data_IF_961255423576
#
_entry.id   IF_961255423576
#
_cell.length_a   1.000
_cell.length_b   1.000
_cell.length_c   1.000
_cell.angle_alpha   90.00
_cell.angle_beta   90.00
_cell.angle_gamma   90.00
#
_symmetry.space_group_name_H-M   'P 1'
#
loop_
_entity.id
_entity.type
_entity.pdbx_description
1 polymer ?
#
# COMPACT_ATOMS: atom_id res chain seq x y z
N UNK A 1 2.43 -32.08 -59.80
CA UNK A 1 2.82 -30.99 -60.01
C UNK A 1 3.51 -30.37 -59.35
N UNK A 2 5.12 -30.42 -58.90
CA UNK A 2 5.69 -29.38 -58.17
C UNK A 2 6.31 -28.36 -59.26
N UNK A 3 6.85 -27.34 -58.96
CA UNK A 3 7.77 -26.99 -58.43
C UNK A 3 7.78 -25.62 -57.91
N UNK A 4 8.68 -24.55 -56.80
CA UNK A 4 9.85 -24.25 -57.17
C UNK A 4 10.35 -23.94 -55.90
N UNK A 5 11.55 -24.34 -54.94
CA UNK A 5 12.27 -23.59 -54.22
C UNK A 5 12.88 -22.00 -54.57
N UNK A 6 12.67 -21.23 -53.53
CA UNK A 6 13.38 -19.89 -53.74
C UNK A 6 14.23 -20.09 -52.36
N UNK A 7 15.91 -20.38 -51.89
CA UNK A 7 16.15 -19.30 -51.29
C UNK A 7 16.59 -18.79 -51.97
N UNK A 8 16.70 -17.59 -50.86
CA UNK A 8 17.33 -15.99 -50.63
C UNK A 8 18.31 -16.55 -49.47
N UNK A 9 19.10 -16.52 -49.56
CA UNK A 9 20.47 -16.22 -48.61
C UNK A 9 20.82 -14.61 -48.78
N UNK A 10 20.89 -13.91 -47.76
CA UNK A 10 21.54 -12.73 -47.89
C UNK A 10 22.25 -12.35 -46.43
N UNK A 11 23.34 -12.37 -46.59
CA UNK A 11 24.54 -12.06 -45.15
C UNK A 11 24.59 -10.96 -45.85
N UNK A 12 24.19 -9.80 -44.78
CA UNK A 12 25.17 -8.39 -44.54
C UNK A 12 25.19 -8.52 -43.41
N UNK A 13 26.50 -8.26 -42.98
CA UNK A 13 27.35 -7.80 -41.52
C UNK A 13 26.87 -5.88 -41.72
N UNK A 14 27.35 -6.01 -40.21
CA UNK A 14 28.39 -5.35 -39.52
C UNK A 14 27.79 -3.51 -38.87
N UNK A 15 28.12 -4.02 -38.03
CA UNK A 15 28.61 -2.53 -37.10
C UNK A 15 27.49 -1.44 -36.63
N UNK A 16 26.81 -0.87 -35.74
CA UNK A 16 26.59 0.19 -35.17
C UNK A 16 26.97 0.22 -33.37
N UNK A 17 28.00 0.03 -32.59
CA UNK A 17 27.91 0.60 -31.37
C UNK A 17 27.01 2.15 -31.13
N UNK A 18 25.93 1.86 -30.53
CA UNK A 18 25.73 2.96 -29.46
C UNK A 18 24.88 2.86 -28.29
N UNK A 19 25.38 2.88 -26.91
CA UNK A 19 24.86 2.26 -25.91
C UNK A 19 23.99 3.08 -25.62
N UNK A 20 22.92 2.98 -25.49
CA UNK A 20 21.58 4.13 -24.03
C UNK A 20 21.22 3.17 -23.32
N UNK A 21 21.92 2.98 -21.89
CA UNK A 21 21.55 2.67 -20.52
C UNK A 21 19.69 3.36 -20.28
N UNK A 22 18.68 2.59 -21.04
CA UNK A 22 17.63 2.44 -19.94
C UNK A 22 17.72 1.85 -18.70
N UNK A 23 17.71 2.16 -18.24
CA UNK A 23 17.41 1.73 -16.57
C UNK A 23 16.34 1.63 -17.11
N UNK A 24 15.56 0.28 -17.08
CA UNK A 24 14.38 -0.41 -16.64
C UNK A 24 14.17 -0.45 -15.23
N UNK A 25 13.79 0.58 -14.22
CA UNK A 25 13.35 -0.20 -12.91
C UNK A 25 12.75 -1.14 -13.08
N UNK A 26 13.13 -2.26 -13.20
CA UNK A 26 12.31 -3.31 -12.42
C UNK A 26 11.80 -3.03 -11.20
N UNK A 27 10.23 -2.75 -10.90
CA UNK A 27 10.15 -3.20 -9.68
C UNK A 27 10.35 -4.39 -9.05
N UNK A 28 11.02 -3.79 -7.81
CA UNK A 28 12.02 -4.88 -7.38
C UNK A 28 10.57 -5.63 -6.21
N UNK A 29 10.16 -6.77 -6.74
CA UNK A 29 9.49 -7.28 -6.38
C UNK A 29 10.66 -8.40 -5.23
N UNK A 30 10.55 -8.07 -4.26
CA UNK A 30 11.08 -8.95 -2.68
C UNK A 30 11.62 -8.45 -1.85
N UNK A 31 11.58 -7.62 -1.08
CA UNK A 31 12.13 -7.21 0.44
C UNK A 31 10.94 -7.73 1.22
N UNK A 32 11.34 -8.76 2.13
CA UNK A 32 10.75 -9.54 3.37
C UNK A 32 11.56 -8.38 4.16
N UNK A 33 11.03 -7.10 4.15
CA UNK A 33 11.34 -5.66 5.15
C UNK A 33 10.05 -5.68 5.98
N UNK A 34 10.42 -5.93 7.33
CA UNK A 34 9.10 -5.76 8.03
C UNK A 34 9.12 -4.23 8.14
N UNK A 35 8.36 -3.97 7.22
CA UNK A 35 7.54 -1.97 7.12
C UNK A 35 6.46 -2.28 6.43
N UNK A 36 6.26 -0.91 7.41
CA UNK A 36 4.87 -0.78 6.63
C UNK A 36 4.53 0.35 5.18
N UNK A 37 4.05 0.75 4.67
CA UNK A 37 4.08 1.85 3.18
C UNK A 37 3.49 3.16 3.70
N UNK A 38 4.19 4.15 3.35
CA UNK A 38 3.64 5.43 3.58
C UNK A 38 2.95 5.98 2.36
N UNK A 39 2.28 6.83 2.51
CA UNK A 39 0.86 7.41 1.34
C UNK A 39 0.52 8.70 2.10
N UNK A 40 0.20 9.41 1.06
CA UNK A 40 -0.57 11.05 1.60
C UNK A 40 -1.81 10.99 1.76
N UNK A 41 -3.04 11.03 2.41
CA UNK A 41 -4.39 11.53 2.28
C UNK A 41 -4.78 10.87 1.09
N UNK A 42 -4.82 12.09 0.04
CA UNK A 42 -5.15 12.44 -1.52
C UNK A 42 -4.71 10.43 -1.90
N UNK A 43 -3.31 10.14 -1.93
CA UNK A 43 -3.46 8.74 -2.07
C UNK A 43 -4.17 7.64 -1.85
N UNK A 44 -4.60 7.44 -0.15
CA UNK A 44 -5.47 6.83 0.23
C UNK A 44 -6.81 6.87 -0.34
N UNK A 45 -7.00 8.17 -0.46
CA UNK A 45 -8.54 8.04 -0.96
C UNK A 45 -8.83 7.20 -2.42
N UNK A 46 -7.61 7.59 -3.10
CA UNK A 46 -7.59 7.05 -4.53
C UNK A 46 -7.32 5.46 -4.41
N UNK A 47 -6.76 4.78 -3.51
CA UNK A 47 -6.98 3.62 -2.88
C UNK A 47 -8.41 3.00 -2.81
N UNK A 48 -8.59 3.61 -1.94
CA UNK A 48 -10.00 3.35 -1.47
C UNK A 48 -11.12 3.42 -2.15
N UNK A 49 -10.54 3.90 -3.69
CA UNK A 49 -11.39 4.27 -5.02
C UNK A 49 -11.55 2.77 -5.71
N UNK A 50 -9.82 2.07 -5.62
CA UNK A 50 -9.21 1.06 -7.15
C UNK A 50 -9.62 0.18 -6.06
N UNK A 51 -9.18 -0.10 -4.61
CA UNK A 51 -9.45 -1.12 -4.11
C UNK A 51 -10.80 -1.72 -3.20
N UNK A 52 -11.10 -3.31 -3.54
CA UNK A 52 -12.69 -3.61 -3.25
C UNK A 52 -12.55 -4.20 -1.59
N UNK A 53 -11.21 -4.64 -1.23
CA UNK A 53 -10.64 -5.43 0.50
C UNK A 53 -10.08 -4.98 1.41
N UNK A 54 -9.88 -3.86 1.87
CA UNK A 54 -9.27 -3.33 3.23
C UNK A 54 -10.08 -2.65 4.29
N UNK A 55 -9.27 -2.12 4.96
CA UNK A 55 -9.44 -1.57 6.15
C UNK A 55 -9.12 -0.66 6.60
N UNK A 56 -10.32 0.45 7.01
CA UNK A 56 -9.44 1.78 7.79
C UNK A 56 -9.55 1.56 9.13
N UNK A 57 -8.05 1.97 9.28
CA UNK A 57 -8.39 2.15 11.07
C UNK A 57 -7.78 3.19 11.63
N UNK A 58 -8.34 3.67 12.13
CA UNK A 58 -8.94 5.16 13.39
C UNK A 58 -7.69 4.25 14.23
N UNK A 59 -6.57 5.14 14.79
CA UNK A 59 -5.71 4.80 15.70
C UNK A 59 -6.27 5.88 17.14
N UNK A 60 -6.98 6.88 16.56
CA UNK A 60 -6.97 7.84 17.62
C UNK A 60 -8.08 7.31 18.96
N UNK A 61 -8.25 7.75 20.34
CA UNK A 61 -8.93 7.54 20.94
C UNK A 61 -10.56 7.32 20.38
N UNK A 62 -11.30 6.93 21.22
CA UNK A 62 -12.68 6.33 20.82
C UNK A 62 -13.87 7.91 21.01
N UNK A 63 -13.18 9.01 22.05
CA UNK A 63 -13.74 9.79 21.78
C UNK A 63 -13.34 10.24 20.65
N UNK A 64 -12.12 10.79 20.39
CA UNK A 64 -11.74 11.37 19.32
C UNK A 64 -12.73 10.65 17.68
N UNK A 65 -13.10 9.36 17.90
CA UNK A 65 -13.40 8.55 16.57
C UNK A 65 -15.25 9.49 16.37
N UNK A 66 -15.92 9.33 17.64
CA UNK A 66 -17.01 9.38 18.05
C UNK A 66 -17.46 10.96 17.44
N UNK A 67 -16.40 11.87 17.69
CA UNK A 67 -16.50 13.25 17.17
C UNK A 67 -16.32 13.41 16.02
N UNK A 68 -15.87 12.52 14.99
CA UNK A 68 -16.00 12.43 13.76
C UNK A 68 -14.88 11.18 13.27
N UNK A 69 -15.13 10.50 12.33
CA UNK A 69 -13.78 9.82 11.73
C UNK A 69 -13.97 9.10 10.12
N UNK A 70 -13.08 8.82 9.57
CA UNK A 70 -13.65 8.60 7.99
C UNK A 70 -14.64 7.25 7.87
N UNK A 71 -15.34 7.75 7.02
CA UNK A 71 -16.64 6.43 6.39
C UNK A 71 -15.84 5.40 6.65
N UNK A 72 -17.05 4.15 7.45
CA UNK A 72 -16.42 2.80 7.42
C UNK A 72 -15.01 2.55 8.17
N UNK A 73 -14.92 3.45 8.69
CA UNK A 73 -13.59 3.21 9.77
C UNK A 73 -13.66 2.50 11.08
N UNK A 74 -12.77 1.55 11.32
CA UNK A 74 -12.63 0.68 12.62
C UNK A 74 -12.17 1.43 13.12
N UNK A 75 -12.53 1.96 14.82
CA UNK A 75 -11.75 2.16 16.01
C UNK A 75 -10.83 1.02 16.61
N UNK A 76 -9.22 1.37 16.23
CA UNK A 76 -8.66 1.15 17.21
C UNK A 76 -7.27 1.41 18.04
N UNK A 77 -7.48 2.26 18.96
CA UNK A 77 -6.38 2.77 19.89
C UNK A 77 -5.19 2.57 20.14
N UNK A 78 -4.34 3.70 19.39
CA UNK A 78 -2.62 3.14 19.34
C UNK A 78 -2.43 2.46 20.37
N UNK A 79 -2.78 2.88 22.16
CA UNK A 79 -2.19 1.87 23.29
C UNK A 79 -2.94 1.00 23.30
N UNK A 80 -3.95 0.43 22.61
CA UNK A 80 -4.59 -0.86 22.40
C UNK A 80 -4.13 -2.03 22.03
N UNK A 81 -3.03 -1.30 20.98
CA UNK A 81 -2.27 -2.50 19.85
C UNK A 81 -1.51 -3.20 20.98
N UNK A 82 -1.28 -4.28 21.62
CA UNK A 82 -0.56 -4.88 22.33
C UNK A 82 -0.32 -6.01 22.48
N UNK A 83 -1.37 -7.03 21.55
CA UNK A 83 -1.30 -8.01 21.45
C UNK A 83 -1.06 -9.24 20.12
N UNK A 84 -0.75 -9.96 19.69
CA UNK A 84 -0.94 -11.09 18.24
C UNK A 84 -2.29 -10.84 17.60
N UNK A 85 -3.34 -11.40 18.81
CA UNK A 85 -4.64 -11.29 18.03
C UNK A 85 -5.57 -10.51 18.62
N UNK A 86 -5.43 -9.83 17.55
CA UNK A 86 -6.44 -8.48 17.06
C UNK A 86 -7.87 -9.18 16.96
N UNK A 87 -9.08 -8.81 17.00
CA UNK A 87 -10.32 -9.32 16.95
C UNK A 87 -10.68 -8.78 15.96
N UNK A 88 -10.83 -7.11 15.30
CA UNK A 88 -11.02 -6.52 14.78
C UNK A 88 -9.94 -6.69 13.36
N UNK A 89 -9.12 -6.89 13.67
CA UNK A 89 -7.84 -7.45 12.53
C UNK A 89 -7.56 -8.99 12.12
N UNK A 90 -8.75 -10.22 11.97
CA UNK A 90 -8.16 -11.32 12.13
C UNK A 90 -7.67 -11.90 11.01
N UNK A 91 -7.41 -11.22 9.72
CA UNK A 91 -6.27 -11.39 8.64
C UNK A 91 -5.55 -10.71 8.73
N UNK A 92 -4.05 -11.33 8.69
CA UNK A 92 -2.99 -10.85 8.77
C UNK A 92 -2.29 -9.98 7.50
N UNK A 93 -2.75 -10.59 6.78
CA UNK A 93 -2.65 -10.33 4.99
C UNK A 93 -3.40 -9.16 4.75
N UNK A 94 -4.19 -8.96 5.07
CA UNK A 94 -5.55 -8.16 4.48
C UNK A 94 -4.61 -6.39 4.49
N UNK A 95 -4.93 -5.90 3.77
CA UNK A 95 -4.96 -4.70 3.09
C UNK A 95 -5.52 -3.69 4.44
N UNK A 96 -4.25 -2.97 5.17
CA UNK A 96 -5.41 -2.48 5.89
C UNK A 96 -4.39 -0.71 6.16
N UNK A 97 -5.56 0.05 6.32
CA UNK A 97 -5.00 1.89 5.90
C UNK A 97 -5.41 3.03 7.14
N UNK A 98 -4.23 3.09 7.46
CA UNK A 98 -4.11 3.63 9.37
C UNK A 98 -3.91 5.07 9.44
N UNK A 99 -4.74 5.49 9.60
CA UNK A 99 -4.57 7.17 10.30
C UNK A 99 -4.46 7.07 12.03
N UNK A 100 -4.36 8.55 12.03
CA UNK A 100 -4.89 9.08 13.26
C UNK A 100 -5.23 10.69 13.02
N UNK A 101 -4.76 11.59 14.09
CA UNK A 101 -4.91 12.82 13.68
C UNK A 101 -3.69 13.53 13.03
N UNK A 102 -2.74 13.56 13.21
CA UNK A 102 -1.94 14.14 12.71
C UNK A 102 -0.26 13.22 11.92
N UNK A 103 -0.44 11.85 12.05
CA UNK A 103 0.50 11.08 11.41
C UNK A 103 1.21 10.45 12.60
N UNK A 104 1.26 10.77 13.81
CA UNK A 104 2.36 10.16 14.90
C UNK A 104 1.90 8.48 15.84
N UNK A 105 0.84 9.03 16.05
CA UNK A 105 0.19 7.90 16.60
C UNK A 105 0.15 6.56 14.97
N UNK A 106 -0.29 6.30 14.48
CA UNK A 106 -0.63 6.19 12.70
C UNK A 106 0.70 5.55 12.74
N UNK A 107 1.99 6.12 12.55
CA UNK A 107 3.23 5.63 12.50
C UNK A 107 3.76 4.34 13.55
N UNK A 108 3.66 4.82 14.39
CA UNK A 108 3.70 4.29 16.02
C UNK A 108 2.81 2.75 15.84
N UNK A 109 1.54 3.21 15.51
CA UNK A 109 0.34 1.95 15.34
C UNK A 109 0.50 0.74 13.93
N UNK A 110 1.18 1.61 13.42
CA UNK A 110 1.59 0.79 12.32
C UNK A 110 3.08 -0.49 11.73
N UNK A 111 3.63 0.26 12.85
CA UNK A 111 5.10 -0.09 13.18
C UNK A 111 4.63 -1.81 14.15
N UNK A 112 4.01 -1.03 14.68
CA UNK A 112 3.13 -2.18 16.12
C UNK A 112 2.36 -3.27 15.78
N UNK A 113 1.80 -2.92 14.21
CA UNK A 113 1.19 -3.79 13.39
C UNK A 113 1.85 -4.86 12.90
N UNK A 114 3.06 -4.13 12.18
CA UNK A 114 4.16 -4.69 11.21
C UNK A 114 4.98 -6.07 12.48
N UNK A 115 5.03 -5.67 13.33
CA UNK A 115 6.22 -5.79 14.28
C UNK A 115 4.98 -7.36 15.03
N UNK A 116 3.64 -7.22 15.00
CA UNK A 116 2.94 -8.40 15.15
C UNK A 116 2.59 -9.92 13.85
N UNK A 117 2.96 -9.38 12.62
CA UNK A 117 3.13 -10.10 11.83
C UNK A 117 1.53 -9.48 10.48
N UNK A 118 1.54 -8.82 10.72
CA UNK A 118 0.89 -7.63 9.39
C UNK A 118 1.10 -7.31 8.66
N UNK A 119 1.34 -7.84 6.76
CA UNK A 119 1.89 -7.52 6.15
C UNK A 119 1.58 -6.78 4.93
N UNK A 120 0.88 -6.23 4.96
CA UNK A 120 -0.03 -5.24 4.03
C UNK A 120 -0.72 -4.37 4.93
N UNK A 121 0.37 -3.06 5.44
CA UNK A 121 0.07 -1.48 6.04
C UNK A 121 0.63 -0.71 5.31
N UNK A 122 -0.49 0.18 5.11
CA UNK A 122 -0.83 1.48 4.50
C UNK A 122 -0.55 2.43 5.49
N UNK A 123 0.16 3.56 5.60
CA UNK A 123 -0.14 4.52 6.75
C UNK A 123 -0.50 5.61 5.78
N UNK A 124 -1.15 6.65 6.22
CA UNK A 124 -1.37 7.79 5.35
C UNK A 124 -1.95 9.04 6.21
N UNK A 125 -0.87 8.97 7.12
CA UNK A 125 -1.32 10.29 7.70
C UNK A 125 -2.27 10.85 9.12
N UNK A 126 -3.13 11.84 9.08
CA UNK A 126 -3.75 12.22 9.91
C UNK A 126 -5.29 12.39 8.96
N UNK A 127 -6.25 12.41 9.88
CA UNK A 127 -7.58 13.10 9.54
C UNK A 127 -7.42 14.69 9.00
N UNK A 128 -6.72 15.01 9.82
CA UNK A 128 -6.54 16.75 9.33
C UNK A 128 -5.85 17.11 8.46
N UNK A 129 -5.31 16.19 7.12
CA UNK A 129 -5.14 16.24 5.75
C UNK A 129 -6.15 15.88 4.55
N UNK A 130 -7.31 15.09 5.28
CA UNK A 130 -8.21 14.50 4.73
C UNK A 130 -9.15 15.54 4.19
N UNK A 131 -9.35 15.59 3.00
CA UNK A 131 -10.58 16.09 2.15
C UNK A 131 -11.75 15.24 1.75
N UNK A 132 -12.08 14.15 2.02
CA UNK A 132 -13.27 13.34 2.04
C UNK A 132 -14.28 13.58 3.40
N UNK A 133 -15.01 13.21 3.33
CA UNK A 133 -16.41 12.67 4.32
C UNK A 133 -15.52 12.45 5.22
N UNK A 134 -16.38 12.83 6.33
CA UNK A 134 -16.76 12.59 7.95
C UNK A 134 -17.37 12.71 8.73
N UNK A 135 -18.00 11.24 9.34
CA UNK A 135 -19.37 11.08 9.54
C UNK A 135 -18.95 10.60 11.13
N UNK A 136 -20.00 11.02 11.96
CA UNK A 136 -19.80 10.42 13.72
C UNK A 136 -21.07 9.60 13.69
#
# INVERSE_FOLDING_TARGET
MVPLIFIFVMLCSILGLTGCSNSVNTPNTASNSNTYQQITAEEAANMMQSETDYIILDVRTAQEYESGHIPGAVNLPNETIISEAIQQLPDKEQLILVYCRSGNRSKQASKKLVDLGYTNIVEFGGINDWSGEVVT
#
